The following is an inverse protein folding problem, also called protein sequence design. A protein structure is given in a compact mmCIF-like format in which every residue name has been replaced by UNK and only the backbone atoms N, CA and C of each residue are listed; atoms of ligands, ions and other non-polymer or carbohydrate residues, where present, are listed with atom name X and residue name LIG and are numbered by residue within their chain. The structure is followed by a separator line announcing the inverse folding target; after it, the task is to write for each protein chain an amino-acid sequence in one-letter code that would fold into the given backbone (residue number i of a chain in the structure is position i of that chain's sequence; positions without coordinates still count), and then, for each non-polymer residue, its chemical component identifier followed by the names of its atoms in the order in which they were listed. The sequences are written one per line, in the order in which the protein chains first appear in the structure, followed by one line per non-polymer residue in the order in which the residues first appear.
data_IF_748194137266
#
_entry.id   IF_748194137266
#
_cell.length_a   1.000
_cell.length_b   1.000
_cell.length_c   1.000
_cell.angle_alpha   90.00
_cell.angle_beta   90.00
_cell.angle_gamma   90.00
#
_symmetry.space_group_name_H-M   'P 1'
#
loop_
_entity.id
_entity.type
_entity.pdbx_description
1 polymer ?
#
# COMPACT_ATOMS: atom_id res chain seq x y z
N UNK A 1 -11.11 19.01 0.49
CA UNK A 1 -10.45 18.16 2.16
C UNK A 1 -10.83 16.44 2.33
N UNK A 2 -11.83 16.02 2.15
CA UNK A 2 -11.85 14.65 1.98
C UNK A 2 -11.03 13.26 1.53
N UNK A 3 -10.17 14.47 -0.17
CA UNK A 3 -9.28 13.49 -0.62
C UNK A 3 -8.06 13.41 0.65
N UNK A 4 -7.63 14.26 1.00
CA UNK A 4 -6.45 13.97 2.32
C UNK A 4 -7.14 13.51 3.21
N UNK A 5 -8.32 13.46 4.09
CA UNK A 5 -8.77 12.96 5.14
C UNK A 5 -8.67 10.86 4.47
N UNK A 6 -9.10 11.15 3.26
CA UNK A 6 -9.00 9.39 3.22
C UNK A 6 -6.93 8.64 2.67
N UNK A 7 -6.48 10.04 2.26
CA UNK A 7 -5.55 9.26 2.41
C UNK A 7 -4.67 9.77 3.52
N UNK A 8 -4.90 10.28 4.88
CA UNK A 8 -4.45 9.56 6.04
C UNK A 8 -5.07 8.55 6.39
N UNK A 9 -5.81 8.10 6.25
CA UNK A 9 -7.19 7.24 6.69
C UNK A 9 -6.17 6.00 6.13
N UNK A 10 -6.03 5.92 4.78
CA UNK A 10 -5.08 4.60 4.21
C UNK A 10 -3.64 4.41 4.37
N UNK A 11 -3.39 5.46 5.04
CA UNK A 11 -1.99 5.54 5.40
C UNK A 11 -2.11 5.14 7.14
N UNK A 12 -2.70 5.31 7.59
CA UNK A 12 -3.05 4.56 9.04
C UNK A 12 -3.72 3.27 8.94
N UNK A 13 -4.35 2.81 7.99
CA UNK A 13 -4.77 1.23 7.46
C UNK A 13 -3.37 0.26 7.22
N UNK A 14 -2.52 1.29 6.43
CA UNK A 14 -1.68 0.29 6.40
C UNK A 14 -0.75 0.19 7.60
N UNK A 15 0.11 1.13 7.66
CA UNK A 15 0.77 1.08 9.25
C UNK A 15 0.27 0.23 10.36
N UNK A 16 -1.01 0.30 10.10
CA UNK A 16 -1.26 -0.87 11.32
C UNK A 16 -1.53 -2.24 10.84
N UNK A 17 -2.06 -2.28 9.70
CA UNK A 17 -1.76 -4.09 8.98
C UNK A 17 -0.11 -4.39 9.04
N UNK A 18 0.97 -3.18 8.58
CA UNK A 18 2.52 -3.62 8.87
C UNK A 18 2.69 -3.71 9.99
N UNK A 19 2.30 -2.50 11.21
CA UNK A 19 2.64 -2.84 12.88
C UNK A 19 1.96 -3.89 13.66
N UNK A 20 0.71 -4.57 12.90
CA UNK A 20 0.26 -6.10 13.96
C UNK A 20 1.76 -7.09 13.15
N UNK A 21 1.76 -7.49 12.18
CA UNK A 21 2.71 -8.22 11.79
C UNK A 21 4.10 -8.24 11.78
N UNK A 22 4.15 -6.85 12.64
CA UNK A 22 5.99 -6.74 13.26
C UNK A 22 5.31 -7.16 14.93
N UNK A 23 4.77 -6.77 15.55
CA UNK A 23 4.24 -6.58 16.55
C UNK A 23 4.03 -8.56 17.01
N UNK A 24 3.71 -9.19 16.06
CA UNK A 24 3.71 -10.71 16.30
C UNK A 24 5.27 -11.34 16.22
N UNK A 25 5.98 -10.67 14.56
CA UNK A 25 7.82 -10.63 14.30
C UNK A 25 8.20 -10.49 15.58
N UNK A 26 7.88 -9.84 16.84
CA UNK A 26 8.51 -9.59 17.99
C UNK A 26 7.84 -10.00 19.16
N UNK A 27 6.86 -10.75 18.91
CA UNK A 27 6.23 -11.81 20.33
C UNK A 27 5.03 -10.98 21.08
N UNK A 28 5.08 -9.49 21.07
CA UNK A 28 4.13 -8.53 21.80
C UNK A 28 3.10 -8.60 21.58
N UNK A 29 2.35 -9.79 22.03
CA UNK A 29 0.62 -9.86 21.76
C UNK A 29 -0.09 -8.77 21.95
N UNK A 30 0.26 -8.36 22.98
CA UNK A 30 -1.13 -6.87 23.32
C UNK A 30 -0.70 -5.93 22.59
N UNK A 31 0.20 -5.39 21.97
CA UNK A 31 0.42 -4.33 20.72
C UNK A 31 -0.58 -5.26 19.32
N UNK A 32 -0.43 -6.79 19.42
CA UNK A 32 -1.36 -7.35 18.29
C UNK A 32 -2.96 -6.95 18.38
N UNK A 33 -3.36 -7.09 19.29
CA UNK A 33 -5.00 -6.57 19.42
C UNK A 33 -5.10 -5.34 19.03
N UNK A 34 -4.05 -4.18 19.87
CA UNK A 34 -4.49 -2.67 19.79
C UNK A 34 -3.91 -2.43 18.21
N UNK A 35 -3.15 -2.82 17.71
CA UNK A 35 -3.27 -2.62 15.81
C UNK A 35 -4.18 -2.95 15.15
N UNK A 36 -4.69 -4.28 16.03
CA UNK A 36 -6.34 -5.29 14.82
C UNK A 36 -7.27 -3.82 14.80
N UNK A 37 -7.33 -3.46 15.78
CA UNK A 37 -8.44 -2.80 16.31
C UNK A 37 -8.58 -1.25 15.69
N UNK A 38 -6.95 -0.88 15.17
CA UNK A 38 -6.89 0.27 14.79
C UNK A 38 -6.73 -0.09 13.48
N UNK A 39 -6.49 -1.31 12.87
CA UNK A 39 -6.87 -1.75 11.50
C UNK A 39 -8.30 -1.67 10.94
N UNK A 40 -9.03 -2.24 11.74
CA UNK A 40 -10.47 -1.71 11.41
C UNK A 40 -11.29 -0.38 11.33
N UNK A 41 -10.85 0.52 12.77
CA UNK A 41 -11.55 1.89 12.60
C UNK A 41 -11.21 2.60 11.63
N UNK A 42 -9.60 2.03 11.02
CA UNK A 42 -9.50 3.23 10.20
C UNK A 42 -10.10 2.55 8.65
N UNK A 43 -9.96 1.54 8.67
CA UNK A 43 -11.04 1.08 7.27
C UNK A 43 -12.36 1.36 7.19
N UNK A 44 -12.98 1.53 8.76
CA UNK A 44 -14.76 2.28 8.85
C UNK A 44 -14.37 3.59 8.63
N UNK A 45 -13.53 4.24 9.13
CA UNK A 45 -13.02 5.25 8.39
C UNK A 45 -13.02 5.68 6.66
N UNK A 46 -12.32 4.91 6.23
CA UNK A 46 -12.41 5.20 5.04
C UNK A 46 -13.52 4.57 4.55
N UNK A 47 -14.48 3.76 4.93
CA UNK A 47 -16.05 3.46 4.33
C UNK A 47 -16.50 4.30 4.21
N UNK A 48 -16.45 5.58 5.73
CA UNK A 48 -17.31 6.36 5.41
C UNK A 48 -16.83 7.71 4.96
N UNK A 49 -15.72 7.52 4.46
CA UNK A 49 -15.29 9.02 3.97
C UNK A 49 -15.49 8.41 2.47
N UNK A 50 -15.64 7.98 2.43
CA UNK A 50 -15.70 6.73 0.63
C UNK A 50 -16.94 7.54 0.36
N UNK A 51 -18.15 7.40 1.82
CA UNK A 51 -19.68 7.55 1.20
C UNK A 51 -19.60 8.75 0.96
N UNK A 52 -19.35 9.63 2.03
CA UNK A 52 -19.45 10.94 1.91
C UNK A 52 -19.17 11.38 0.87
N UNK A 53 -18.31 11.09 0.58
CA UNK A 53 -16.77 11.72 -0.55
C UNK A 53 -17.69 11.75 -1.86
N UNK A 54 -18.15 10.21 -2.13
CA UNK A 54 -19.27 9.98 -3.32
C UNK A 54 -20.97 10.93 -2.89
N UNK A 55 -21.46 10.91 -2.12
CA UNK A 55 -22.16 12.16 -2.12
C UNK A 55 -22.25 13.37 -2.20
N UNK A 56 -21.23 13.81 -1.73
CA UNK A 56 -20.25 15.10 -2.01
C UNK A 56 -20.35 15.06 -3.03
N UNK A 57 -19.55 14.47 -3.69
CA UNK A 57 -19.02 14.43 -5.69
C UNK A 57 -20.38 14.57 -6.28
N UNK A 58 -21.80 13.88 -6.11
CA UNK A 58 -23.06 13.80 -6.70
C UNK A 58 -23.36 15.21 -7.12
N UNK A 59 -22.70 16.63 -5.80
CA UNK A 59 -23.71 17.80 -6.61
C UNK A 59 -22.48 18.78 -7.12
N UNK A 60 -20.76 18.52 -6.67
CA UNK A 60 -20.12 19.38 -7.70
C UNK A 60 -19.54 18.63 -8.24
N UNK A 61 -19.34 17.32 -8.81
CA UNK A 61 -18.76 16.73 -9.70
C UNK A 61 -19.44 15.84 -10.27
N UNK A 62 -20.39 15.75 -10.66
CA UNK A 62 -21.35 14.74 -11.82
C UNK A 62 -19.81 13.74 -12.54
N UNK A 63 -19.09 14.36 -13.29
CA UNK A 63 -18.26 14.05 -14.18
C UNK A 63 -17.05 12.80 -12.98
N UNK A 64 -16.90 13.02 -11.86
CA UNK A 64 -16.02 12.09 -11.11
C UNK A 64 -16.73 10.85 -10.70
N UNK A 65 -18.01 11.61 -10.49
CA UNK A 65 -19.06 10.31 -9.96
C UNK A 65 -19.37 9.18 -11.27
N UNK A 66 -19.62 9.70 -12.77
CA UNK A 66 -19.73 8.81 -13.38
C UNK A 66 -18.61 7.74 -13.58
N UNK A 67 -17.77 8.61 -14.04
CA UNK A 67 -16.42 7.76 -13.62
C UNK A 67 -16.11 6.64 -13.19
N UNK A 68 -16.17 6.69 -11.47
CA UNK A 68 -16.25 5.73 -10.78
C UNK A 68 -17.65 4.97 -10.67
N UNK A 69 -18.80 5.47 -11.08
CA UNK A 69 -19.93 4.19 -10.88
C UNK A 69 -20.19 3.98 -12.49
N UNK A 70 -19.43 4.02 -13.00
CA UNK A 70 -19.64 3.34 -14.97
C UNK A 70 -17.96 2.31 -15.20
N UNK A 71 -17.94 1.01 -15.43
CA UNK A 71 -17.14 0.51 -16.18
C UNK A 71 -15.91 -0.05 -14.60
N UNK A 72 -15.08 0.33 -15.98
CA UNK A 72 -13.66 -0.62 -14.94
C UNK A 72 -13.33 -0.06 -13.71
N UNK A 73 -13.56 0.85 -13.39
CA UNK A 73 -13.42 2.26 -12.34
C UNK A 73 -14.42 1.47 -11.01
N UNK A 74 -15.31 0.98 -11.38
CA UNK A 74 -16.17 0.53 -9.97
C UNK A 74 -15.55 -0.63 -9.80
N UNK A 75 -15.10 -1.33 -10.89
CA UNK A 75 -15.25 -2.97 -10.57
C UNK A 75 -13.49 -2.75 -9.46
N UNK A 76 -12.63 -2.10 -10.17
CA UNK A 76 -11.32 -2.11 -9.08
C UNK A 76 -11.65 -1.37 -8.04
N UNK A 77 -12.37 -0.66 -7.56
CA UNK A 77 -12.61 -0.07 -6.27
C UNK A 77 -13.37 -1.08 -5.77
N UNK A 78 -14.41 -2.16 -6.08
CA UNK A 78 -15.01 -3.40 -5.49
C UNK A 78 -13.78 -4.09 -4.93
N UNK A 79 -13.26 -4.08 -5.98
CA UNK A 79 -11.76 -5.44 -5.65
C UNK A 79 -10.62 -5.09 -4.63
N UNK A 80 -10.48 -3.51 -4.67
CA UNK A 80 -10.16 -3.14 -3.63
C UNK A 80 -10.60 -2.98 -2.31
N UNK A 81 -12.13 -2.92 -2.08
CA UNK A 81 -12.81 -2.84 -1.00
C UNK A 81 -12.76 -4.78 -0.37
N UNK A 82 -12.76 -5.37 -1.28
CA UNK A 82 -12.63 -6.61 -1.00
C UNK A 82 -11.96 -7.10 -0.41
N UNK A 83 -9.70 -6.51 -1.34
CA UNK A 83 -9.14 -6.71 -0.69
C UNK A 83 -8.56 -6.23 0.29
N UNK A 84 -9.51 -5.41 1.20
CA UNK A 84 -8.74 -4.64 2.09
C UNK A 84 -9.76 -5.26 3.46
N UNK A 85 -11.26 -5.63 3.41
CA UNK A 85 -11.57 -6.74 3.64
C UNK A 85 -11.07 -7.85 4.08
N UNK A 86 -10.75 -8.98 3.43
CA UNK A 86 -9.50 -9.95 3.06
C UNK A 86 -8.67 -9.75 4.26
N UNK A 87 -7.59 -8.04 3.53
CA UNK A 87 -6.60 -8.05 4.78
C UNK A 87 -7.16 -8.08 6.20
N UNK A 88 -8.23 -7.26 6.38
CA UNK A 88 -8.92 -7.64 7.74
C UNK A 88 -9.37 -8.70 8.34
N UNK A 89 -9.69 -9.54 7.76
CA UNK A 89 -9.98 -10.94 7.93
C UNK A 89 -8.35 -11.68 8.49
N UNK A 90 -7.57 -11.51 7.28
CA UNK A 90 -6.53 -12.17 7.25
C UNK A 90 -5.52 -11.72 8.26
N UNK A 91 -5.69 -10.37 8.97
CA UNK A 91 -5.12 -10.05 10.19
C UNK A 91 -5.88 -11.20 11.36
N UNK A 92 -7.09 -11.63 11.37
CA UNK A 92 -7.29 -12.72 12.99
C UNK A 92 -6.42 -13.88 12.36
N UNK A 93 -6.30 -14.44 11.24
CA UNK A 93 -5.45 -15.56 10.87
C UNK A 93 -3.62 -15.18 11.17
N UNK A 94 -3.22 -16.68 11.38
CA UNK A 94 -1.83 -16.92 11.33
C UNK A 94 -0.98 -15.95 10.32
N UNK A 95 -1.40 -15.96 8.95
CA UNK A 95 -1.39 -15.45 7.83
C UNK A 95 -0.85 -14.62 7.42
N UNK A 96 0.39 -13.64 8.22
CA UNK A 96 0.44 -12.65 8.09
C UNK A 96 1.30 -11.52 7.01
N UNK A 97 1.86 -12.89 6.20
CA UNK A 97 2.03 -12.02 5.20
C UNK A 97 1.65 -11.61 3.87
N UNK A 98 0.06 -12.83 3.98
CA UNK A 98 -0.57 -12.30 2.62
C UNK A 98 -1.57 -11.08 3.29
N UNK A 99 -1.72 -11.13 4.62
CA UNK A 99 -2.06 -9.34 4.98
C UNK A 99 -1.53 -8.35 4.27
N UNK A 100 -0.35 -8.41 4.26
CA UNK A 100 0.82 -7.37 4.28
C UNK A 100 0.33 -6.85 2.29
N UNK A 101 0.09 -7.98 1.73
CA UNK A 101 0.00 -8.13 0.03
C UNK A 101 -1.21 -7.77 -0.37
N UNK A 102 -2.16 -7.73 0.54
CA UNK A 102 -3.24 -7.62 0.05
C UNK A 102 -3.62 -6.23 0.54
N UNK A 103 -3.19 -5.56 1.41
CA UNK A 103 -3.41 -3.79 2.02
C UNK A 103 -2.29 -3.28 0.97
N UNK A 104 -1.27 -3.97 0.62
CA UNK A 104 -0.41 -2.71 -0.48
C UNK A 104 -1.23 -3.00 -1.63
N UNK A 105 -1.97 -4.11 -2.08
CA UNK A 105 -2.90 -4.47 -3.24
C UNK A 105 -3.91 -3.51 -3.42
N UNK A 106 -4.84 -3.64 -2.10
CA UNK A 106 -6.23 -2.46 -2.17
C UNK A 106 -5.52 -1.06 -2.34
N UNK A 107 -4.77 -0.77 -2.02
CA UNK A 107 -4.02 1.26 -1.85
C UNK A 107 -3.82 1.11 -2.85
N UNK A 108 -2.97 0.02 -3.72
CA UNK A 108 -2.71 0.06 -5.08
C UNK A 108 -3.69 0.11 -5.82
N UNK A 109 -4.98 -0.86 -6.03
CA UNK A 109 -6.20 -0.49 -6.91
C UNK A 109 -6.43 0.83 -6.28
N UNK A 110 -7.00 0.97 -5.76
CA UNK A 110 -7.64 2.11 -5.31
C UNK A 110 -6.85 3.85 -6.10
N UNK A 111 -5.34 3.73 -6.26
CA UNK A 111 -4.75 4.64 -6.71
C UNK A 111 -4.97 4.42 -8.59
N UNK A 112 -5.09 3.03 -8.85
CA UNK A 112 -4.98 3.32 -10.22
C UNK A 112 -6.48 3.38 -11.01
N UNK A 113 -8.04 2.94 -9.71
CA UNK A 113 -9.04 3.21 -10.52
C UNK A 113 -9.28 4.60 -10.06
N UNK A 114 -8.70 5.50 -9.01
CA UNK A 114 -8.81 6.86 -9.23
C UNK A 114 -8.05 7.65 -10.45
N UNK A 115 -6.94 6.97 -10.49
CA UNK A 115 -6.52 7.66 -12.19
C UNK A 115 -6.85 6.75 -13.31
N UNK A 116 -7.60 6.05 -13.42
CA UNK A 116 -8.50 5.73 -14.39
C UNK A 116 -9.88 6.68 -14.58
N UNK A 117 -11.09 7.00 -13.24
CA UNK A 117 -12.06 7.71 -13.16
C UNK A 117 -11.61 8.93 -13.74
N UNK A 118 -10.38 9.81 -13.34
CA UNK A 118 -9.93 11.40 -13.97
C UNK A 118 -10.25 11.23 -15.65
N UNK A 119 -9.83 10.21 -16.18
CA UNK A 119 -9.78 10.65 -17.56
C UNK A 119 -11.27 11.44 -18.11
N UNK A 120 -11.02 11.68 -19.51
CA UNK A 120 -9.85 12.22 -19.95
C UNK A 120 -9.25 13.75 -19.64
N UNK A 121 -9.37 14.22 -18.43
CA UNK A 121 -9.25 15.34 -17.88
C UNK A 121 -7.66 15.25 -17.22
N UNK A 122 -6.65 16.00 -16.99
CA UNK A 122 -5.81 16.32 -16.33
C UNK A 122 -6.22 17.24 -14.85
N UNK A 123 -6.36 18.22 -15.58
CA UNK A 123 -7.54 19.23 -14.40
C UNK A 123 -8.98 19.20 -15.03
N UNK A 124 -9.87 18.63 -14.08
CA UNK A 124 -10.95 19.08 -14.53
C UNK A 124 -11.72 20.14 -15.36
N UNK A 125 -12.62 19.76 -15.84
CA UNK A 125 -12.99 20.95 -16.98
C UNK A 125 -12.44 22.05 -17.91
N UNK A 126 -11.30 21.90 -17.37
CA UNK A 126 -10.07 22.85 -17.85
C UNK A 126 -9.35 22.69 -18.64
N UNK A 127 -8.27 20.93 -18.58
CA UNK A 127 -7.27 20.57 -19.56
C UNK A 127 -7.58 19.03 -19.70
N UNK A 128 -7.63 18.41 -20.94
CA UNK A 128 -7.61 16.99 -21.13
C UNK A 128 -5.65 16.43 -21.22
N UNK A 129 -5.77 14.64 -20.75
CA UNK A 129 -4.38 14.42 -20.40
C UNK A 129 -3.33 14.72 -22.19
N UNK A 130 -4.56 14.51 -23.37
CA UNK A 130 -4.09 15.13 -24.84
C UNK A 130 -3.75 16.12 -24.69
N UNK A 131 -3.92 17.13 -24.23
CA UNK A 131 -3.81 18.75 -24.28
C UNK A 131 -2.79 19.03 -23.79
N UNK A 132 -2.83 18.56 -22.58
CA UNK A 132 -0.82 18.97 -21.74
C UNK A 132 -0.28 17.97 -22.40
N UNK A 133 -0.30 16.99 -22.86
CA UNK A 133 0.58 15.90 -23.52
C UNK A 133 1.56 17.20 -24.34
N UNK A 134 2.84 17.33 -23.82
CA UNK A 134 4.43 17.20 -24.25
C UNK A 134 4.81 17.03 -25.67
N UNK A 135 5.78 17.06 -26.33
CA UNK A 135 6.15 16.79 -27.25
C UNK A 135 6.31 15.09 -27.26
N UNK A 136 5.64 14.61 -28.47
CA UNK A 136 5.58 12.80 -28.88
C UNK A 136 6.50 11.89 -28.76
N UNK A 137 8.30 12.91 -28.67
CA UNK A 137 9.24 12.47 -28.82
C UNK A 137 9.68 12.08 -27.41
N UNK A 138 9.36 13.47 -26.55
CA UNK A 138 10.21 13.55 -25.38
C UNK A 138 9.37 12.28 -24.17
N UNK A 139 7.84 12.27 -24.47
CA UNK A 139 6.63 11.33 -23.77
C UNK A 139 7.44 9.76 -23.69
N UNK A 140 7.43 9.60 -25.00
CA UNK A 140 8.07 8.17 -25.27
C UNK A 140 9.46 8.01 -25.09
N UNK A 141 10.04 9.01 -24.80
CA UNK A 141 11.64 8.56 -23.57
C UNK A 141 11.45 8.48 -22.23
N UNK A 142 10.29 9.43 -21.72
CA UNK A 142 10.23 9.29 -20.42
C UNK A 142 9.68 8.28 -19.78
N UNK A 143 8.65 7.41 -20.74
CA UNK A 143 7.93 6.71 -20.65
C UNK A 143 9.23 4.95 -20.60
N UNK A 144 9.99 5.14 -21.81
CA UNK A 144 11.00 4.41 -21.75
C UNK A 144 11.61 4.21 -20.13
N UNK A 145 12.32 5.61 -19.74
CA UNK A 145 13.03 5.70 -18.64
C UNK A 145 12.31 5.53 -17.27
N UNK A 146 10.93 5.67 -17.21
CA UNK A 146 10.23 5.22 -16.19
C UNK A 146 10.06 3.61 -16.07
N UNK A 147 10.11 2.86 -17.41
CA UNK A 147 10.06 1.28 -17.54
C UNK A 147 11.34 0.43 -16.83
N UNK A 148 12.72 1.57 -17.59
CA UNK A 148 14.02 1.07 -17.37
C UNK A 148 13.88 0.79 -15.87
N UNK A 149 13.03 2.54 -15.40
CA UNK A 149 13.76 2.66 -13.43
C UNK A 149 12.51 1.85 -12.63
N UNK A 150 11.83 1.46 -12.97
CA UNK A 150 10.36 -0.06 -12.56
C UNK A 150 11.22 -1.35 -12.54
N UNK A 151 12.06 -1.80 -13.79
CA UNK A 151 12.53 -2.91 -13.88
C UNK A 151 13.73 -3.01 -13.15
N UNK A 152 14.90 -2.08 -13.14
CA UNK A 152 15.77 -1.85 -12.08
C UNK A 152 15.46 -1.56 -10.68
N UNK A 153 14.80 -1.11 -10.30
CA UNK A 153 14.39 -0.75 -8.90
C UNK A 153 13.57 -1.85 -8.42
N UNK A 154 12.47 -1.99 -8.83
CA UNK A 154 11.01 -2.95 -8.53
C UNK A 154 11.83 -4.33 -7.80
N UNK A 155 13.14 -4.62 -8.31
CA UNK A 155 13.52 -6.54 -8.23
C UNK A 155 14.24 -6.00 -6.99
N UNK A 156 15.28 -5.33 -6.48
CA UNK A 156 16.14 -5.03 -5.47
C UNK A 156 15.38 -4.69 -4.25
N UNK A 157 14.23 -3.56 -4.76
CA UNK A 157 13.26 -3.28 -3.29
C UNK A 157 12.43 -5.10 -3.05
N UNK A 158 12.04 -5.31 -3.60
CA UNK A 158 11.04 -6.41 -3.41
C UNK A 158 11.68 -7.50 -2.75
N UNK A 159 13.16 -8.06 -3.35
CA UNK A 159 13.99 -8.86 -2.44
C UNK A 159 14.65 -8.12 -1.24
N UNK A 160 14.86 -6.87 -1.00
CA UNK A 160 15.10 -6.29 0.13
C UNK A 160 13.92 -6.55 1.30
N UNK A 161 12.86 -6.47 0.55
CA UNK A 161 11.48 -6.50 1.51
C UNK A 161 11.41 -7.81 1.91
N UNK A 162 11.06 -8.33 0.98
CA UNK A 162 11.30 -10.04 1.23
C UNK A 162 12.13 -10.76 2.56
N UNK A 163 13.49 -10.10 2.02
CA UNK A 163 15.11 -10.54 3.27
C UNK A 163 14.30 -10.31 4.77
N UNK A 164 14.06 -8.08 4.85
CA UNK A 164 13.70 -7.73 6.01
C UNK A 164 12.69 -8.96 6.49
N UNK A 165 11.70 -8.90 5.45
CA UNK A 165 10.31 -9.61 6.56
C UNK A 165 10.36 -11.00 7.01
N UNK A 166 11.62 -11.55 6.19
CA UNK A 166 12.01 -12.91 7.13
C UNK A 166 12.78 -13.06 8.14
N UNK A 167 13.23 -11.85 8.71
CA UNK A 167 14.49 -12.43 9.57
C UNK A 167 15.62 -11.97 9.47
N UNK A 168 15.97 -12.48 7.92
CA UNK A 168 16.98 -12.59 7.37
C UNK A 168 18.76 -11.34 7.59
N UNK A 169 17.98 -10.03 8.28
CA UNK A 169 18.63 -8.61 8.46
C UNK A 169 18.92 -8.94 9.69
N UNK A 170 18.13 -9.85 10.72
CA UNK A 170 18.47 -9.56 11.90
C UNK A 170 20.16 -9.51 12.00
N UNK A 171 20.52 -8.49 13.03
CA UNK A 171 21.71 -7.97 13.24
C UNK A 171 22.18 -9.33 14.41
N UNK A 172 23.44 -10.15 13.71
CA UNK A 172 24.05 -11.08 14.96
C UNK A 172 23.70 -10.71 16.43
N UNK A 173 23.00 -11.41 17.45
CA UNK A 173 22.76 -10.98 18.55
C UNK A 173 24.26 -10.99 19.10
N UNK A 174 24.62 -10.19 20.36
CA UNK A 174 25.83 -10.09 20.89
C UNK A 174 26.17 -11.23 21.60
N UNK A 175 24.98 -12.06 21.89
CA UNK A 175 25.26 -13.52 22.19
C UNK A 175 26.12 -14.52 20.84
N UNK A 176 25.26 -14.45 19.71
CA UNK A 176 25.90 -14.71 18.63
C UNK A 176 27.33 -14.72 18.21
N UNK A 177 27.92 -13.11 18.65
CA UNK A 177 29.36 -12.59 18.29
C UNK A 177 30.09 -13.11 19.38
N UNK A 178 29.38 -13.36 20.79
CA UNK A 178 30.15 -13.71 21.78
C UNK A 178 30.71 -15.29 21.47
N UNK A 179 29.43 -16.31 21.05
CA UNK A 179 29.78 -17.83 20.71
C UNK A 179 30.44 -17.81 19.61
N UNK A 180 30.84 -16.91 18.53
CA UNK A 180 32.03 -16.99 17.77
C UNK A 180 33.54 -16.41 18.29
N UNK A 181 33.45 -15.75 18.98
CA UNK A 181 34.60 -15.11 19.71
C UNK A 181 35.53 -16.16 20.67
N UNK A 182 34.28 -17.21 21.34
CA UNK A 182 34.92 -18.06 22.80
C UNK A 182 34.94 -18.93 21.74
N UNK A 183 34.12 -19.49 20.45
CA UNK A 183 34.70 -20.53 19.77
C UNK A 183 36.33 -20.44 18.95
N UNK A 184 37.04 -19.33 19.10
CA UNK A 184 38.25 -18.66 18.23
C UNK A 184 39.67 -18.68 19.09
N UNK A 185 39.06 -19.60 20.46
CA UNK A 185 40.06 -19.79 21.42
C UNK A 185 41.90 -20.68 20.37
N UNK A 186 42.66 -20.14 20.77
CA UNK A 186 44.09 -20.96 20.03
C UNK A 186 44.32 -21.95 20.79
N UNK A 187 43.67 -22.98 20.11
CA UNK A 187 44.12 -24.35 20.29
C UNK A 187 45.46 -24.28 20.24
N UNK A 188 46.65 -23.82 20.43
CA UNK A 188 48.27 -24.62 20.43
C UNK A 188 48.57 -24.25 21.98
N UNK A 189 49.95 -24.61 22.00
CA UNK A 189 51.55 -24.38 21.74
C UNK A 189 51.65 -25.68 20.25
#
# INVERSE_FOLDING_TARGET
MIAGLLTIAATAFLGAVFLTADARRFDAADLVGYFRLRAWCSLGVIAVLAVVGLAVTHDDARYVHDGLTGGIGLALVLVAVVSALATAGLLYRTATGWARITAVGSVALVVVAWGLAQRPYLIPTSLTVSEAAGASTTLRWLMLVTVIAVVLVGPPLVLLYRLDTRGALQPLTDADLRRTASGRDPENP
#
